data_IF_855658104475
#
_entry.id   IF_855658104475
#
_cell.length_a   1.000
_cell.length_b   1.000
_cell.length_c   1.000
_cell.angle_alpha   90.00
_cell.angle_beta   90.00
_cell.angle_gamma   90.00
#
_symmetry.space_group_name_H-M   'P 1'
#
loop_
_entity.id
_entity.type
_entity.pdbx_description
1 polymer ?
#
# COMPACT_ATOMS: atom_id res chain seq x y z
N UNK A 1 -9.47 -13.65 -3.96
CA UNK A 1 -9.21 -12.31 -3.99
C UNK A 1 -8.83 -12.34 -2.07
N UNK A 2 -7.10 -11.89 -2.07
CA UNK A 2 -6.92 -12.06 -0.80
C UNK A 2 -6.17 -10.22 -0.60
N UNK A 3 -7.05 -9.98 0.27
CA UNK A 3 -6.80 -8.67 0.93
C UNK A 3 -6.78 -8.49 2.35
N UNK A 4 -5.48 -8.29 2.77
CA UNK A 4 -4.97 -8.35 4.07
C UNK A 4 -6.27 -7.12 4.57
N UNK A 5 -7.30 -7.69 6.64
CA UNK A 5 -8.27 -6.45 6.97
C UNK A 5 -7.48 -5.84 8.13
N UNK A 6 -8.09 -5.03 8.17
CA UNK A 6 -7.53 -4.13 9.12
C UNK A 6 -7.32 -4.54 10.53
N UNK A 7 -6.13 -4.41 10.85
CA UNK A 7 -5.42 -5.15 12.20
C UNK A 7 -4.98 -6.53 12.30
N UNK A 8 -5.13 -7.04 10.83
CA UNK A 8 -4.95 -8.65 10.64
C UNK A 8 -3.44 -9.08 10.99
N UNK A 9 -3.23 -10.02 11.20
CA UNK A 9 -1.98 -10.71 11.32
C UNK A 9 -1.19 -11.01 10.34
N UNK A 10 -0.43 -10.73 10.03
CA UNK A 10 0.23 -11.39 8.54
C UNK A 10 1.55 -11.89 8.91
N UNK A 11 2.39 -12.20 8.03
CA UNK A 11 3.49 -13.08 7.85
C UNK A 11 4.06 -12.62 6.28
N UNK A 12 5.32 -12.29 6.04
CA UNK A 12 5.97 -12.15 4.32
C UNK A 12 5.98 -13.48 3.72
N UNK A 13 5.40 -12.84 2.41
CA UNK A 13 4.83 -11.65 1.81
C UNK A 13 3.48 -11.63 1.66
N UNK A 14 2.93 -10.20 1.40
CA UNK A 14 1.51 -9.87 2.04
C UNK A 14 1.16 -10.03 0.35
N UNK A 15 -0.04 -10.70 0.15
CA UNK A 15 -0.68 -10.36 -0.95
C UNK A 15 -1.99 -9.32 -0.63
N UNK A 16 -1.54 -7.91 -2.08
CA UNK A 16 -2.49 -7.30 -1.39
C UNK A 16 -3.09 -7.02 -2.75
N UNK A 17 -4.07 -5.81 -3.18
CA UNK A 17 -4.20 -5.14 -4.72
C UNK A 17 -4.83 -3.57 -4.71
N UNK A 18 -6.09 -3.65 -4.27
CA UNK A 18 -7.33 -3.17 -4.34
C UNK A 18 -7.77 -3.26 -5.95
N UNK A 19 -8.69 -2.20 -5.73
CA UNK A 19 -9.17 -1.71 -7.30
C UNK A 19 -8.40 -0.01 -7.54
N UNK A 20 -8.00 0.65 -7.98
CA UNK A 20 -7.63 1.82 -8.41
C UNK A 20 -8.18 2.40 -9.63
N UNK A 21 -7.69 3.95 -9.32
CA UNK A 21 -8.33 5.01 -10.21
C UNK A 21 -7.39 5.65 -10.60
N UNK A 22 -6.33 6.01 -10.95
CA UNK A 22 -5.35 6.92 -10.68
C UNK A 22 -4.96 7.48 -12.06
N UNK A 23 -3.85 8.51 -11.38
CA UNK A 23 -2.84 9.13 -12.64
C UNK A 23 -2.15 8.04 -13.40
N UNK A 24 -1.76 8.07 -14.42
CA UNK A 24 -1.26 7.08 -15.64
C UNK A 24 -1.19 5.71 -14.97
N UNK A 25 -2.55 5.52 -14.16
CA UNK A 25 -2.77 4.02 -13.63
C UNK A 25 -1.22 2.93 -12.79
N UNK A 26 -0.82 4.51 -12.13
CA UNK A 26 0.04 4.18 -11.33
C UNK A 26 0.01 4.49 -10.04
N UNK A 27 0.37 2.55 -9.01
CA UNK A 27 -0.16 2.60 -7.63
C UNK A 27 1.07 2.65 -6.65
N UNK A 28 1.26 3.49 -6.04
CA UNK A 28 2.48 3.75 -4.81
C UNK A 28 2.01 2.74 -3.97
N UNK A 29 2.97 2.66 -3.30
CA UNK A 29 3.16 1.29 -1.88
C UNK A 29 4.07 1.64 -1.27
N UNK A 30 4.08 1.72 0.10
CA UNK A 30 4.55 1.99 1.30
C UNK A 30 4.29 0.74 2.76
N UNK A 31 5.33 0.17 2.88
CA UNK A 31 5.14 -0.51 4.59
C UNK A 31 5.67 0.20 5.58
N UNK A 32 4.75 0.36 6.00
CA UNK A 32 5.84 1.47 7.71
C UNK A 32 5.73 0.64 8.71
N UNK A 33 6.68 0.80 9.61
CA UNK A 33 7.00 -0.16 10.77
C UNK A 33 6.39 0.36 12.01
N UNK A 34 6.63 0.09 13.39
CA UNK A 34 5.81 0.51 14.42
C UNK A 34 6.79 2.30 15.19
N UNK A 35 7.80 1.82 14.09
CA UNK A 35 8.70 3.08 14.93
C UNK A 35 8.60 4.53 13.27
N UNK A 36 7.85 4.54 12.70
CA UNK A 36 7.75 5.06 11.48
C UNK A 36 8.16 5.00 10.52
N UNK A 37 9.89 4.19 9.92
CA UNK A 37 10.21 3.58 8.91
C UNK A 37 10.09 2.66 7.91
N UNK A 38 9.71 3.03 7.30
CA UNK A 38 9.60 2.32 5.63
C UNK A 38 10.34 1.27 5.69
N UNK A 39 10.23 -0.13 5.59
CA UNK A 39 10.61 -1.49 5.90
C UNK A 39 10.12 -2.05 4.34
N UNK A 40 9.04 -2.05 3.44
CA UNK A 40 9.59 -1.97 2.19
C UNK A 40 8.70 -1.16 1.56
N UNK A 41 8.79 -0.68 -0.02
CA UNK A 41 8.14 0.09 -0.94
C UNK A 41 8.18 -0.23 -1.97
N UNK A 42 7.27 0.28 -2.88
CA UNK A 42 7.21 -0.34 -4.13
C UNK A 42 6.29 0.64 -5.01
N UNK A 43 5.57 0.28 -6.56
CA UNK A 43 4.20 0.38 -7.07
C UNK A 43 4.08 -0.63 -7.97
N UNK A 44 3.06 -0.64 -8.50
CA UNK A 44 2.40 -1.49 -9.70
C UNK A 44 1.56 -0.71 -11.03
N UNK A 45 1.08 -1.70 -11.46
CA UNK A 45 -0.28 -0.65 -12.62
C UNK A 45 -1.54 -1.46 -12.24
N UNK A 46 -2.43 -0.61 -11.87
CA UNK A 46 -3.44 -1.06 -11.63
C UNK A 46 -4.93 -0.33 -12.75
N UNK A 47 -5.87 0.30 -12.11
CA UNK A 47 -6.66 1.47 -12.98
C UNK A 47 -6.45 2.31 -12.86
N UNK A 48 -6.68 3.12 -14.30
CA UNK A 48 -6.48 4.48 -14.49
C UNK A 48 -7.34 5.84 -14.49
N UNK A 49 -7.67 6.89 -13.97
CA UNK A 49 -8.66 7.71 -14.73
C UNK A 49 -9.38 7.13 -15.87
N UNK A 50 -10.79 7.31 -15.16
CA UNK A 50 -11.64 6.65 -16.24
C UNK A 50 -11.49 5.54 -16.34
N UNK A 51 -10.58 4.47 -16.33
CA UNK A 51 -11.21 3.11 -16.29
C UNK A 51 -10.38 2.16 -15.41
N UNK A 52 -11.28 2.14 -14.01
CA UNK A 52 -10.68 1.93 -12.85
C UNK A 52 -10.97 0.71 -13.08
N UNK A 53 -9.91 -0.16 -11.97
CA UNK A 53 -9.45 -1.61 -12.41
C UNK A 53 -8.64 -2.01 -11.29
N UNK A 54 -8.52 -3.78 -11.13
CA UNK A 54 -7.79 -4.15 -10.01
C UNK A 54 -6.08 -3.64 -10.30
N UNK A 55 -5.56 -4.21 -9.39
CA UNK A 55 -3.74 -4.08 -8.63
C UNK A 55 -3.40 -5.70 -8.50
N UNK A 56 -2.22 -5.70 -8.52
CA UNK A 56 -2.02 -6.69 -7.36
C UNK A 56 -0.17 -6.28 -6.62
N UNK A 57 -0.45 -6.87 -5.82
CA UNK A 57 1.49 -6.47 -5.29
C UNK A 57 1.53 -7.93 -4.46
N UNK A 58 3.20 -8.35 -4.06
CA UNK A 58 3.34 -9.04 -2.96
C UNK A 58 4.52 -8.21 -2.59
N UNK A 59 4.08 -7.64 -1.31
CA UNK A 59 4.99 -7.12 -0.27
C UNK A 59 5.94 -8.16 0.44
N UNK A 60 6.88 -8.26 0.42
CA UNK A 60 8.05 -8.98 0.81
C UNK A 60 8.46 -7.78 2.30
N UNK A 61 8.87 -8.23 2.96
CA UNK A 61 9.38 -7.72 4.49
C UNK A 61 10.12 -8.48 5.41
N UNK A 62 10.73 -7.93 6.29
CA UNK A 62 11.06 -8.56 7.05
C UNK A 62 11.08 -7.85 9.00
N UNK A 63 10.88 -8.47 9.82
CA UNK A 63 10.28 -7.99 10.99
C UNK A 63 10.92 -8.91 11.93
N UNK A 64 11.74 -8.34 13.14
CA UNK A 64 12.28 -8.94 14.25
C UNK A 64 11.38 -9.40 15.40
N UNK A 65 10.75 -8.39 15.62
CA UNK A 65 9.30 -8.92 16.46
C UNK A 65 7.97 -8.86 15.96
N UNK A 66 7.09 -9.44 16.52
CA UNK A 66 5.28 -8.70 16.40
C UNK A 66 5.57 -7.44 16.65
N UNK A 67 4.87 -6.55 15.96
CA UNK A 67 4.58 -5.11 15.63
C UNK A 67 3.22 -4.47 15.11
N UNK A 68 2.92 -3.62 15.04
CA UNK A 68 1.74 -2.77 14.52
C UNK A 68 2.73 -2.40 13.32
N UNK A 69 2.17 -2.59 12.15
CA UNK A 69 2.57 -1.80 11.22
C UNK A 69 1.15 -1.05 10.24
N UNK A 70 1.69 -0.21 9.16
CA UNK A 70 0.83 0.47 8.29
C UNK A 70 1.36 0.44 7.07
N UNK A 71 0.30 -0.25 6.28
CA UNK A 71 0.18 -0.29 4.63
C UNK A 71 0.05 0.65 4.01
N UNK A 72 0.63 2.04 3.47
CA UNK A 72 -0.12 2.95 2.71
C UNK A 72 -0.14 2.33 1.35
N UNK A 73 -1.36 2.38 0.11
CA UNK A 73 -1.39 2.69 -0.93
C UNK A 73 -2.20 3.61 -1.67
N UNK A 74 -1.04 4.66 -2.35
CA UNK A 74 -1.69 5.73 -2.78
C UNK A 74 -1.05 6.21 -4.13
N UNK A 75 -1.82 7.21 -4.89
CA UNK A 75 -0.96 7.64 -6.16
C UNK A 75 -0.45 9.27 -5.30
N UNK A 76 0.35 9.41 -6.63
CA UNK A 76 1.81 10.08 -6.27
C UNK A 76 1.15 11.78 -6.60
N UNK A 77 1.40 12.68 -6.00
CA UNK A 77 0.80 13.90 -5.90
C UNK A 77 1.67 14.95 -7.17
N UNK A 78 1.30 14.62 -8.41
CA UNK A 78 1.90 15.22 -9.54
C UNK A 78 2.00 16.50 -9.94
N UNK A 79 0.69 17.24 -8.82
CA UNK A 79 0.66 18.77 -8.60
C UNK A 79 1.58 19.97 -7.57
N UNK A 80 2.24 18.77 -7.38
CA UNK A 80 3.17 19.68 -6.05
C UNK A 80 2.23 19.91 -5.07
N UNK A 81 1.29 19.77 -4.61
CA UNK A 81 0.76 20.37 -3.85
C UNK A 81 -0.45 21.53 -4.14
N UNK A 82 -0.46 21.94 -5.32
CA UNK A 82 -1.25 23.15 -5.62
C UNK A 82 -2.61 21.88 -6.30
N UNK A 83 -2.99 20.95 -6.19
CA UNK A 83 -3.98 20.13 -6.26
C UNK A 83 -4.96 20.47 -5.53
N UNK A 84 -5.94 19.00 -5.00
CA UNK A 84 -6.36 18.32 -4.52
C UNK A 84 -5.80 17.01 -3.52
N UNK A 85 -5.47 17.17 -2.65
CA UNK A 85 -4.35 16.05 -2.17
C UNK A 85 -5.04 14.62 -2.18
N UNK A 86 -3.93 13.94 -2.82
CA UNK A 86 -3.58 12.13 -3.96
C UNK A 86 -4.45 11.38 -2.81
N UNK A 87 -5.19 10.43 -3.47
CA UNK A 87 -5.40 9.21 -2.86
C UNK A 87 -4.97 8.26 -2.23
N UNK A 88 -4.86 8.38 -0.66
CA UNK A 88 -4.23 7.65 0.02
C UNK A 88 -5.21 6.65 0.70
N UNK A 89 -5.07 5.57 0.76
CA UNK A 89 -5.39 4.20 1.47
C UNK A 89 -4.52 4.30 2.56
N UNK A 90 -4.80 3.85 3.79
CA UNK A 90 -3.87 3.40 5.23
C UNK A 90 -4.33 2.00 5.74
N UNK A 91 -3.62 1.41 5.67
CA UNK A 91 -4.54 -0.04 6.68
C UNK A 91 -3.36 -0.88 7.41
N UNK A 92 -3.31 -0.48 8.96
CA UNK A 92 -3.40 -0.99 10.04
C UNK A 92 -3.03 -2.55 10.10
N UNK A 93 -1.88 -3.09 10.25
CA UNK A 93 -1.59 -4.48 10.10
C UNK A 93 -0.43 -4.81 11.31
N UNK A 94 -0.64 -6.29 11.78
CA UNK A 94 0.28 -6.62 12.74
C UNK A 94 1.22 -7.99 12.06
N UNK A 95 2.43 -7.24 11.96
CA UNK A 95 3.23 -7.52 11.27
C UNK A 95 4.20 -8.85 12.22
N UNK A 96 4.45 -10.37 11.74
CA UNK A 96 4.71 -11.11 12.11
C UNK A 96 6.54 -11.21 11.34
N UNK A 97 6.90 -11.88 12.27
CA UNK A 97 8.14 -12.31 11.77
C UNK A 97 7.88 -13.75 10.59
#
# INVERSE_FOLDING_TARGET
MTHPTAGQTVTSPIHVAGCSSTFESNVVWELIAQNGRVIASGHTMGGGLGSPGPFNIEVEYSSEDKQLGHLHVFELDESEGEGFPSGRTTLPLILSP
#
